data_IF_291623023581
#
_entry.id   IF_291623023581
#
_cell.length_a   1.000
_cell.length_b   1.000
_cell.length_c   1.000
_cell.angle_alpha   90.00
_cell.angle_beta   90.00
_cell.angle_gamma   90.00
#
_symmetry.space_group_name_H-M   'P 1'
#
loop_
_entity.id
_entity.type
_entity.pdbx_description
1 polymer ?
#
# COMPACT_ATOMS: atom_id res chain seq x y z
N UNK A 1 23.08 -13.08 -4.47
CA UNK A 1 23.00 -12.45 -5.78
C UNK A 1 22.02 -11.95 -5.83
N UNK A 2 21.48 -10.64 -5.60
CA UNK A 2 20.20 -9.98 -5.69
C UNK A 2 20.06 -9.35 -6.85
N UNK A 3 19.05 -10.37 -7.62
CA UNK A 3 18.92 -9.77 -9.03
C UNK A 3 18.06 -8.19 -9.20
N UNK A 4 18.79 -7.37 -9.48
CA UNK A 4 18.26 -6.29 -9.22
C UNK A 4 17.17 -5.88 -10.26
N UNK A 5 16.08 -6.25 -9.91
CA UNK A 5 14.48 -6.01 -10.58
C UNK A 5 14.22 -4.93 -10.85
N UNK A 6 14.06 -4.14 -11.89
CA UNK A 6 13.22 -3.03 -11.99
C UNK A 6 11.77 -3.27 -12.14
N UNK A 7 11.21 -2.15 -11.51
CA UNK A 7 9.77 -2.48 -11.42
C UNK A 7 9.23 -1.27 -12.02
N UNK A 8 8.12 -1.26 -12.89
CA UNK A 8 7.21 -0.30 -13.00
C UNK A 8 5.88 0.09 -12.12
N UNK A 9 5.69 0.99 -11.59
CA UNK A 9 5.07 1.23 -10.76
C UNK A 9 4.27 2.42 -10.74
N UNK A 10 2.97 2.25 -11.27
CA UNK A 10 1.38 3.06 -11.63
C UNK A 10 1.27 3.49 -9.96
N UNK A 11 1.09 5.01 -10.02
CA UNK A 11 0.97 5.30 -8.28
C UNK A 11 -0.36 6.65 -9.18
N UNK A 12 -1.42 6.48 -8.09
CA UNK A 12 -2.92 7.20 -8.58
C UNK A 12 -3.15 7.78 -6.90
N UNK A 13 -3.10 9.05 -6.58
CA UNK A 13 -3.47 9.41 -5.59
C UNK A 13 -4.57 9.98 -5.56
N UNK A 14 -5.36 9.40 -4.40
CA UNK A 14 -6.96 9.70 -4.35
C UNK A 14 -7.47 10.24 -3.16
N UNK A 15 -8.32 11.41 -3.36
CA UNK A 15 -9.03 12.60 -1.75
C UNK A 15 -9.11 11.49 -1.49
N UNK A 16 -8.68 12.04 -0.01
CA UNK A 16 -9.38 11.17 1.53
C UNK A 16 -10.53 11.84 2.11
N UNK A 17 -11.20 12.89 1.36
CA UNK A 17 -12.65 13.44 1.91
C UNK A 17 -13.27 12.52 0.97
N UNK A 18 -14.70 12.48 1.99
CA UNK A 18 -15.73 11.73 2.04
C UNK A 18 -16.18 12.26 0.62
N UNK A 19 -16.26 13.53 0.31
CA UNK A 19 -17.19 14.32 -0.69
C UNK A 19 -16.55 14.09 -1.85
N UNK A 20 -15.66 12.98 -1.96
CA UNK A 20 -14.75 12.81 -3.23
C UNK A 20 -14.98 11.06 -3.70
N UNK A 21 -15.80 10.55 -2.67
CA UNK A 21 -16.02 8.93 -2.62
C UNK A 21 -15.78 8.50 -4.33
N UNK A 22 -16.99 9.62 -5.64
CA UNK A 22 -16.94 8.88 -6.70
C UNK A 22 -15.05 8.60 -7.45
N UNK A 23 -13.99 9.98 -6.85
CA UNK A 23 -13.05 9.68 -7.45
C UNK A 23 -12.50 8.84 -6.60
N UNK A 24 -12.21 8.40 -6.08
CA UNK A 24 -11.80 7.22 -5.00
C UNK A 24 -12.01 5.93 -5.35
N UNK A 25 -13.66 5.69 -5.77
CA UNK A 25 -14.01 4.27 -6.04
C UNK A 25 -13.23 4.48 -7.89
N UNK A 26 -13.42 5.82 -8.61
CA UNK A 26 -12.52 5.35 -9.94
C UNK A 26 -10.99 5.06 -9.81
N UNK A 27 -10.69 5.51 -8.97
CA UNK A 27 -8.80 5.36 -8.50
C UNK A 27 -8.66 3.63 -7.89
N UNK A 28 -9.52 3.47 -7.29
CA UNK A 28 -9.39 2.04 -6.62
C UNK A 28 -10.13 0.94 -7.92
N UNK A 29 -10.85 1.38 -8.67
CA UNK A 29 -11.06 0.05 -9.86
C UNK A 29 -9.95 0.12 -10.74
N UNK A 30 -9.06 1.15 -10.99
CA UNK A 30 -7.91 1.27 -11.78
C UNK A 30 -6.77 0.43 -11.34
N UNK A 31 -6.61 0.17 -9.87
CA UNK A 31 -5.48 0.01 -9.08
C UNK A 31 -5.34 -1.50 -8.86
N UNK A 32 -4.13 -2.40 -9.25
CA UNK A 32 -4.46 -3.61 -8.72
C UNK A 32 -4.00 -4.05 -6.74
N UNK A 33 -3.37 -2.42 -5.84
CA UNK A 33 -3.10 -3.28 -4.90
C UNK A 33 -4.06 -1.62 -4.13
N UNK A 34 -3.78 -1.02 -3.20
CA UNK A 34 -3.83 0.09 -2.55
C UNK A 34 -3.04 -0.37 -1.21
N UNK A 35 -2.95 1.57 -1.17
CA UNK A 35 -2.26 1.54 0.18
C UNK A 35 -3.03 2.39 1.48
N UNK A 36 -3.55 1.43 2.56
CA UNK A 36 -4.08 2.42 3.28
C UNK A 36 -3.27 3.21 4.19
N UNK A 37 -3.63 4.40 4.36
CA UNK A 37 -2.84 5.04 5.51
C UNK A 37 -3.81 5.41 6.29
N UNK A 38 -3.08 5.22 7.74
CA UNK A 38 -3.74 5.79 8.79
C UNK A 38 -2.69 6.53 9.80
N UNK A 39 -3.42 7.22 10.24
CA UNK A 39 -2.92 8.40 11.01
C UNK A 39 -2.83 7.84 12.30
N UNK A 40 -1.43 7.35 13.01
CA UNK A 40 -1.86 7.29 14.52
C UNK A 40 -1.84 7.65 15.53
N UNK A 41 -2.08 9.05 15.33
CA UNK A 41 -2.92 9.77 16.39
C UNK A 41 -3.83 9.82 16.10
N UNK A 42 -4.95 10.21 15.02
CA UNK A 42 -5.91 9.90 14.99
C UNK A 42 -6.50 8.28 15.17
N UNK A 43 -6.30 7.72 14.39
CA UNK A 43 -6.76 5.93 14.67
C UNK A 43 -7.20 5.69 13.32
N UNK A 44 -8.24 4.66 13.70
CA UNK A 44 -8.61 3.96 12.70
C UNK A 44 -10.15 5.25 12.87
N UNK A 45 -10.53 5.81 12.02
CA UNK A 45 -11.55 6.84 11.40
C UNK A 45 -13.03 6.05 10.61
N UNK A 46 -14.12 6.89 10.67
CA UNK A 46 -15.16 6.10 9.43
C UNK A 46 -14.50 6.68 8.55
N UNK A 47 -13.60 7.18 7.91
CA UNK A 47 -12.93 7.50 6.42
C UNK A 47 -12.42 6.24 6.00
N UNK A 48 -11.57 5.87 7.40
CA UNK A 48 -11.04 4.31 6.91
C UNK A 48 -11.58 3.14 6.57
N UNK A 49 -12.88 3.08 7.62
CA UNK A 49 -13.88 1.76 7.05
C UNK A 49 -13.97 1.90 6.17
N UNK A 50 -14.67 3.21 5.49
CA UNK A 50 -15.51 3.41 4.05
C UNK A 50 -14.53 3.14 3.03
N UNK A 51 -13.15 3.32 3.46
CA UNK A 51 -12.04 3.35 2.39
C UNK A 51 -11.26 2.03 2.19
N UNK A 52 -11.83 1.08 3.26
CA UNK A 52 -11.12 -0.26 3.38
C UNK A 52 -12.66 -1.01 3.23
N UNK A 53 -13.42 -1.04 3.07
CA UNK A 53 -14.91 -1.76 2.49
C UNK A 53 -15.06 -1.09 0.88
N UNK A 54 -14.34 -0.40 0.78
CA UNK A 54 -14.82 -0.21 -0.60
C UNK A 54 -13.02 -0.48 -1.95
N UNK A 55 -12.15 -0.65 -0.98
CA UNK A 55 -11.17 -1.80 -1.38
C UNK A 55 -11.20 -3.47 -1.71
N UNK A 56 -12.25 -3.79 -0.39
CA UNK A 56 -12.84 -5.05 -0.37
C UNK A 56 -13.88 -5.17 -0.93
N UNK A 57 -14.78 -4.45 -1.69
CA UNK A 57 -15.47 -4.99 -2.49
C UNK A 57 -15.17 -4.85 -3.89
N UNK A 58 -14.22 -4.43 -4.15
CA UNK A 58 -13.08 -4.17 -5.52
C UNK A 58 -12.33 -5.44 -5.51
N UNK A 59 -12.01 -6.39 -4.65
CA UNK A 59 -11.20 -7.02 -4.61
C UNK A 59 -10.16 -6.76 -4.69
N UNK A 60 -9.49 -5.91 -4.38
CA UNK A 60 -8.18 -5.85 -4.08
C UNK A 60 -7.32 -5.53 -2.94
N UNK A 61 -5.96 -6.28 -3.36
CA UNK A 61 -4.95 -6.11 -1.80
C UNK A 61 -4.76 -5.28 -1.06
N UNK A 62 -4.90 -4.69 0.14
CA UNK A 62 -4.36 -3.72 0.73
C UNK A 62 -3.25 -3.72 1.36
N UNK A 63 -2.19 -2.77 1.48
CA UNK A 63 -1.08 -3.17 2.49
C UNK A 63 -1.28 -1.37 3.30
N UNK A 64 -0.82 -2.16 4.81
CA UNK A 64 -0.99 -0.37 5.47
C UNK A 64 -0.17 0.36 6.40
N UNK A 65 -0.47 1.29 5.69
CA UNK A 65 0.98 2.41 6.27
C UNK A 65 0.09 3.44 7.49
N UNK A 66 1.17 3.01 8.42
CA UNK A 66 1.28 3.47 10.02
C UNK A 66 2.14 5.28 9.61
N UNK A 67 1.15 6.40 9.84
CA UNK A 67 1.80 7.48 9.05
C UNK A 67 1.84 8.39 10.88
N UNK A 68 2.95 9.62 10.64
CA UNK A 68 2.49 10.36 11.57
C UNK A 68 3.15 9.76 13.13
N UNK A 69 3.93 8.87 13.20
CA UNK A 69 4.27 8.44 14.35
C UNK A 69 5.06 9.34 15.05
N UNK A 70 5.85 10.34 14.27
CA UNK A 70 6.60 11.33 14.77
C UNK A 70 5.82 11.83 15.58
N UNK A 71 4.59 12.39 15.87
CA UNK A 71 3.68 13.26 16.55
C UNK A 71 3.64 12.13 17.89
N UNK A 72 3.19 11.13 18.06
CA UNK A 72 3.38 10.34 19.27
C UNK A 72 4.75 10.59 20.19
N UNK A 73 5.58 11.52 19.74
CA UNK A 73 6.77 11.60 20.54
C UNK A 73 7.27 12.93 20.40
N UNK A 74 6.72 13.70 19.39
CA UNK A 74 6.77 14.81 19.58
C UNK A 74 5.94 16.02 20.32
N UNK A 75 4.25 15.41 20.11
CA UNK A 75 3.55 16.06 20.31
C UNK A 75 2.96 15.59 22.01
N UNK A 76 2.72 14.11 21.58
CA UNK A 76 2.03 13.25 22.36
C UNK A 76 2.58 12.99 23.56
N UNK A 77 4.33 13.24 23.83
CA UNK A 77 5.34 12.81 24.34
C UNK A 77 5.08 11.79 25.01
N UNK A 78 4.65 10.32 24.23
CA UNK A 78 4.39 8.91 24.69
C UNK A 78 5.70 8.77 25.42
N UNK A 79 5.85 7.40 26.24
CA UNK A 79 7.19 6.36 25.98
C UNK A 79 6.92 5.61 25.02
N UNK A 80 8.14 5.54 24.43
CA UNK A 80 8.18 3.73 23.55
C UNK A 80 7.51 2.46 23.81
N UNK A 81 6.71 2.53 25.31
CA UNK A 81 5.71 1.51 25.38
C UNK A 81 4.57 1.67 25.29
N UNK A 82 4.47 3.09 25.32
CA UNK A 82 2.60 3.56 24.97
C UNK A 82 2.40 3.79 23.56
N UNK A 83 3.41 4.43 23.22
CA UNK A 83 3.49 4.40 21.25
C UNK A 83 3.23 2.92 20.78
N UNK A 84 3.93 1.82 21.07
CA UNK A 84 3.68 0.69 20.95
C UNK A 84 2.62 -0.03 21.17
N UNK A 85 1.83 0.45 22.56
CA UNK A 85 0.85 0.28 22.57
C UNK A 85 -0.70 0.94 21.39
N UNK A 86 -0.05 1.82 21.60
CA UNK A 86 -1.29 2.64 20.21
C UNK A 86 -0.89 2.10 19.15
N UNK A 87 0.17 1.86 18.19
CA UNK A 87 0.31 0.72 17.14
C UNK A 87 -0.07 -0.15 17.36
N UNK A 88 -0.50 -0.88 18.04
CA UNK A 88 -1.14 -2.06 18.35
C UNK A 88 -2.37 -2.59 18.38
N UNK A 89 -2.98 -1.56 19.43
CA UNK A 89 -4.00 -1.22 19.34
C UNK A 89 -4.78 -0.81 17.90
N UNK A 90 -4.22 -0.01 16.69
CA UNK A 90 -4.60 0.79 15.94
C UNK A 90 -4.94 -0.63 14.81
N UNK A 91 -3.75 -1.72 14.56
CA UNK A 91 -3.43 -2.78 13.95
C UNK A 91 -4.58 -3.62 14.39
N UNK A 92 -4.94 -4.01 15.39
CA UNK A 92 -6.42 -4.73 15.85
C UNK A 92 -7.29 -4.44 15.95
N UNK A 93 -7.48 -2.95 15.58
CA UNK A 93 -8.91 -2.53 15.28
C UNK A 93 -9.11 -2.48 13.69
N UNK A 94 -8.04 -2.09 13.11
CA UNK A 94 -8.29 -2.67 11.66
C UNK A 94 -8.50 -4.18 11.27
N UNK A 95 -8.06 -4.77 11.65
CA UNK A 95 -8.36 -6.18 11.46
C UNK A 95 -9.17 -6.79 11.97
N UNK A 96 -10.17 -6.04 13.34
CA UNK A 96 -11.22 -6.34 13.77
C UNK A 96 -12.15 -6.34 12.26
N UNK A 97 -12.16 -4.68 11.47
CA UNK A 97 -12.90 -4.84 10.43
C UNK A 97 -12.83 -5.77 9.21
N UNK A 98 -11.07 -5.65 9.08
CA UNK A 98 -11.40 -6.67 8.12
C UNK A 98 -11.79 -7.86 8.20
N UNK A 99 -11.74 -8.76 9.56
CA UNK A 99 -12.48 -10.11 9.95
C UNK A 99 -14.02 -9.57 9.82
N UNK A 100 -14.80 -9.02 10.40
CA UNK A 100 -16.15 -8.54 9.70
C UNK A 100 -16.53 -8.32 8.31
N UNK A 101 -15.45 -8.32 7.86
CA UNK A 101 -16.25 -7.80 6.23
C UNK A 101 -16.07 -9.59 5.28
N UNK A 102 -14.76 -9.92 6.21
CA UNK A 102 -14.29 -11.38 5.32
C UNK A 102 -15.74 -12.33 6.01
N UNK A 103 -16.13 -12.04 7.10
CA UNK A 103 -17.49 -13.00 7.47
C UNK A 103 -18.03 -12.46 6.87
N UNK A 104 -18.78 -11.17 6.29
CA UNK A 104 -19.65 -10.95 5.54
C UNK A 104 -19.80 -11.47 4.50
N UNK A 105 -18.07 -11.85 3.80
CA UNK A 105 -18.05 -12.04 2.38
C UNK A 105 -18.32 -14.10 2.10
N UNK A 106 -17.92 -14.41 3.43
CA UNK A 106 -18.00 -15.82 3.34
C UNK A 106 -19.95 -16.20 3.35
N UNK A 107 -20.72 -15.41 4.20
CA UNK A 107 -22.46 -15.42 4.14
C UNK A 107 -22.50 -15.66 2.86
N UNK A 108 -22.26 -14.66 2.11
CA UNK A 108 -23.14 -14.04 1.28
C UNK A 108 -22.56 -14.54 -0.06
N UNK A 109 -21.76 -15.65 -0.42
CA UNK A 109 -21.26 -16.63 -1.34
C UNK A 109 -21.74 -17.99 -0.67
N UNK A 110 -21.85 -18.40 0.79
CA UNK A 110 -22.25 -19.38 0.68
C UNK A 110 -24.33 -19.13 0.39
N UNK A 111 -24.96 -18.30 0.84
CA UNK A 111 -26.36 -18.05 0.16
C UNK A 111 -26.35 -17.79 -1.28
N UNK A 112 -25.13 -17.74 -1.74
CA UNK A 112 -25.45 -17.64 -3.41
C UNK A 112 -25.16 -19.14 -4.23
N UNK A 113 -24.45 -19.79 -3.56
CA UNK A 113 -24.17 -21.30 -3.96
C UNK A 113 -24.94 -22.28 -3.34
N UNK A 114 -25.92 -21.99 -2.28
CA UNK A 114 -27.68 -22.62 -2.01
C UNK A 114 -28.49 -21.93 -3.03
N UNK A 115 -28.46 -20.81 -3.53
CA UNK A 115 -29.30 -20.21 -4.42
C UNK A 115 -28.88 -20.95 -5.95
N UNK A 116 -28.04 -21.18 -6.64
CA UNK A 116 -27.55 -21.64 -7.75
C UNK A 116 -27.29 -23.55 -7.61
N UNK A 117 -27.67 -24.52 -6.93
CA UNK A 117 -27.47 -25.34 -7.24
C UNK A 117 -26.08 -26.10 -7.79
N UNK A 118 -25.09 -25.41 -7.26
CA UNK A 118 -23.65 -25.72 -7.65
C UNK A 118 -23.23 -26.52 -6.47
N UNK A 119 -22.60 -27.42 -6.68
CA UNK A 119 -22.10 -28.43 -5.44
C UNK A 119 -21.04 -27.57 -4.64
N UNK A 120 -20.90 -27.78 -3.44
CA UNK A 120 -19.71 -26.82 -2.76
C UNK A 120 -18.42 -27.23 -3.24
N UNK A 121 -17.42 -26.33 -3.32
CA UNK A 121 -16.27 -27.23 -3.99
C UNK A 121 -15.84 -26.57 -2.68
N UNK A 122 -15.75 -27.32 -1.44
CA UNK A 122 -14.90 -27.18 -0.47
C UNK A 122 -13.20 -27.08 -0.82
N UNK A 123 -12.64 -25.70 -1.81
CA UNK A 123 -11.45 -26.14 -2.06
C UNK A 123 -10.42 -24.64 -1.87
N UNK A 124 -10.87 -23.79 -1.74
CA UNK A 124 -9.83 -22.66 -2.11
C UNK A 124 -10.09 -21.07 -1.30
N UNK A 125 -11.66 -21.04 -0.55
CA UNK A 125 -11.38 -20.51 0.69
C UNK A 125 -10.51 -20.11 1.64
N UNK A 126 -10.12 -21.33 2.43
CA UNK A 126 -9.02 -21.36 3.79
C UNK A 126 -7.53 -20.78 3.13
N UNK A 127 -7.44 -20.56 1.85
CA UNK A 127 -5.95 -20.57 1.80
C UNK A 127 -6.17 -18.11 1.91
N UNK A 128 -7.41 -17.79 1.44
CA UNK A 128 -7.97 -16.29 1.02
C UNK A 128 -8.25 -15.45 2.49
N UNK A 129 -7.76 -15.94 3.49
CA UNK A 129 -8.26 -15.53 4.91
C UNK A 129 -7.05 -14.95 5.38
N UNK A 130 -5.88 -15.72 5.31
CA UNK A 130 -4.96 -14.98 5.68
C UNK A 130 -4.11 -14.19 4.53
N UNK A 131 -4.64 -13.64 3.56
CA UNK A 131 -4.60 -12.58 2.56
C UNK A 131 -4.82 -11.33 3.21
N UNK A 132 -5.88 -10.93 3.86
CA UNK A 132 -7.08 -9.65 4.03
C UNK A 132 -6.44 -9.30 5.44
N UNK A 133 -5.19 -9.85 6.31
CA UNK A 133 -5.31 -9.57 7.73
C UNK A 133 -3.80 -8.40 7.69
N UNK A 134 -3.94 -7.68 8.16
CA UNK A 134 -2.51 -6.66 8.40
C UNK A 134 -1.94 -7.37 9.82
N UNK A 135 -1.02 -7.65 8.94
CA UNK A 135 0.26 -8.82 10.51
C UNK A 135 1.47 -8.23 9.80
N UNK A 136 2.37 -7.22 10.76
CA UNK A 136 3.44 -6.70 10.69
C UNK A 136 4.88 -7.57 10.02
N UNK A 137 5.00 -8.93 10.81
CA UNK A 137 5.41 -10.05 10.44
C UNK A 137 5.73 -10.11 9.44
N UNK A 138 4.41 -9.79 8.19
CA UNK A 138 4.30 -10.51 7.37
C UNK A 138 4.79 -9.52 5.82
N UNK A 139 4.90 -7.97 6.52
CA UNK A 139 5.57 -7.45 5.36
C UNK A 139 4.33 -5.94 4.68
N UNK A 140 3.56 -6.33 5.27
CA UNK A 140 2.06 -5.62 4.56
C UNK A 140 1.69 -4.38 5.20
N UNK A 141 2.40 -4.81 6.91
CA UNK A 141 2.24 -2.75 7.58
C UNK A 141 3.58 -2.27 7.57
N UNK A 142 3.66 -1.36 7.16
CA UNK A 142 4.45 -0.46 7.02
C UNK A 142 4.08 0.99 8.52
N UNK A 143 5.49 1.20 9.57
CA UNK A 143 5.40 2.33 10.17
C UNK A 143 6.66 3.59 9.59
N UNK A 144 5.55 4.28 9.90
CA UNK A 144 6.46 5.66 9.36
C UNK A 144 5.90 7.17 9.45
N UNK A 145 6.82 7.32 9.25
CA UNK A 145 6.33 9.59 9.53
C UNK A 145 6.51 10.20 8.12
N UNK A 146 5.99 10.52 7.56
CA UNK A 146 5.80 11.00 6.08
C UNK A 146 6.53 12.36 5.91
N UNK A 147 6.05 13.41 7.21
CA UNK A 147 6.54 14.44 7.80
C UNK A 147 7.90 14.45 7.94
N UNK A 148 8.53 13.49 8.72
CA UNK A 148 9.90 13.56 8.45
C UNK A 148 10.59 12.72 7.43
N UNK A 149 10.24 11.71 6.76
CA UNK A 149 10.35 11.04 5.67
C UNK A 149 11.42 9.88 6.06
N UNK A 150 10.86 9.50 6.71
CA UNK A 150 10.96 8.33 7.19
C UNK A 150 9.91 7.09 6.84
N UNK A 151 10.24 5.57 6.69
CA UNK A 151 9.15 4.40 6.78
C UNK A 151 10.39 3.07 7.72
N UNK A 152 9.78 2.24 7.87
CA UNK A 152 10.51 1.13 8.11
C UNK A 152 9.32 -0.15 8.13
N UNK A 153 9.94 -1.61 7.53
CA UNK A 153 9.51 -2.66 7.87
C UNK A 153 10.00 -3.73 9.41
N UNK A 154 9.26 -4.26 9.59
CA UNK A 154 9.62 -5.49 10.43
C UNK A 154 11.47 -6.06 9.81
N UNK A 155 11.08 -6.59 8.35
CA UNK A 155 12.18 -7.10 7.97
C UNK A 155 13.46 -6.32 7.60
N UNK A 156 13.85 -4.58 7.80
CA UNK A 156 14.63 -3.65 7.75
C UNK A 156 15.57 -3.86 9.08
N UNK A 157 14.28 -4.15 9.82
CA UNK A 157 15.52 -4.18 11.68
C UNK A 157 15.59 -5.79 11.53
N UNK A 158 14.80 -6.73 11.43
CA UNK A 158 15.15 -8.12 11.42
C UNK A 158 16.75 -8.61 10.83
N UNK A 159 16.75 -7.74 9.45
CA UNK A 159 18.48 -7.74 9.00
C UNK A 159 19.22 -7.27 9.50
N UNK A 160 19.00 -6.02 10.13
CA UNK A 160 20.51 -5.19 11.07
C UNK A 160 20.57 -5.99 12.38
N UNK A 161 19.55 -6.73 13.18
CA UNK A 161 19.48 -6.97 14.71
C UNK A 161 20.17 -8.49 14.36
N UNK A 162 19.42 -9.58 13.20
CA UNK A 162 20.17 -10.83 12.89
C UNK A 162 21.43 -10.77 12.75
N UNK A 163 22.38 -10.46 11.62
CA UNK A 163 23.35 -10.13 11.60
C UNK A 163 24.55 -9.65 13.00
N UNK A 164 23.91 -8.75 13.69
CA UNK A 164 24.26 -8.06 14.95
C UNK A 164 24.20 -9.27 15.81
N UNK A 165 23.07 -9.94 16.34
CA UNK A 165 22.85 -11.16 17.54
C UNK A 165 23.45 -12.59 17.03
N UNK A 166 23.40 -12.69 15.82
CA UNK A 166 23.73 -14.03 15.18
C UNK A 166 22.50 -15.02 15.59
N UNK A 167 21.62 -14.53 15.61
CA UNK A 167 19.89 -14.96 15.57
C UNK A 167 19.56 -15.07 14.34
N UNK A 168 18.91 -15.95 13.89
CA UNK A 168 17.83 -16.47 12.66
C UNK A 168 16.75 -15.64 12.51
N UNK A 169 17.12 -15.50 11.23
CA UNK A 169 16.26 -13.76 10.81
C UNK A 169 14.82 -14.51 10.76
N UNK A 170 14.68 -15.61 10.07
CA UNK A 170 12.73 -15.93 10.26
C UNK A 170 12.33 -16.08 11.99
N UNK A 171 13.43 -16.51 12.93
CA UNK A 171 12.77 -16.19 14.46
C UNK A 171 12.39 -15.00 14.87
N UNK A 172 13.64 -14.37 14.74
CA UNK A 172 13.60 -12.70 15.00
C UNK A 172 12.44 -11.89 14.45
N UNK A 173 12.13 -12.14 13.00
CA UNK A 173 10.93 -11.86 11.99
C UNK A 173 10.01 -11.88 13.12
N UNK A 174 9.43 -13.69 13.35
CA UNK A 174 7.79 -13.91 14.14
C UNK A 174 8.12 -13.40 15.39
N UNK A 175 9.36 -13.12 15.91
CA UNK A 175 9.23 -12.75 17.66
C UNK A 175 9.35 -10.83 17.53
N UNK A 176 9.58 -10.05 16.30
CA UNK A 176 9.80 -8.68 16.36
C UNK A 176 8.23 -7.56 16.66
N UNK A 177 7.44 -8.54 16.51
CA UNK A 177 5.74 -8.21 16.40
C UNK A 177 5.37 -8.90 18.02
N UNK A 178 4.69 -8.50 18.68
CA UNK A 178 4.04 -9.05 20.05
C UNK A 178 4.53 -9.73 20.86
N UNK A 179 4.73 -10.25 22.41
CA UNK A 179 4.57 -10.06 23.52
C UNK A 179 6.11 -11.17 23.80
N UNK A 180 7.27 -10.89 23.08
CA UNK A 180 8.22 -11.16 22.92
C UNK A 180 9.36 -10.36 23.67
N UNK A 181 10.42 -10.73 23.75
CA UNK A 181 11.58 -10.03 24.47
C UNK A 181 12.75 -10.67 24.80
N UNK A 182 14.18 -9.75 24.14
CA UNK A 182 15.24 -10.51 24.20
C UNK A 182 16.08 -10.14 25.28
N UNK A 183 16.58 -11.45 26.13
CA UNK A 183 17.23 -11.69 27.20
C UNK A 183 18.73 -11.41 26.90
N UNK A 184 19.30 -10.24 27.39
CA UNK A 184 21.33 -10.24 27.13
C UNK A 184 21.77 -11.35 28.01
N UNK A 185 21.27 -11.86 29.09
CA UNK A 185 21.59 -13.13 29.85
C UNK A 185 21.87 -14.44 28.89
N UNK A 186 20.76 -14.54 28.51
CA UNK A 186 20.21 -16.13 27.75
C UNK A 186 20.85 -15.66 25.86
N UNK A 187 21.05 -14.73 25.54
CA UNK A 187 21.48 -13.98 23.96
C UNK A 187 19.93 -14.75 23.02
N UNK A 188 18.80 -14.92 23.91
CA UNK A 188 17.51 -15.65 23.21
C UNK A 188 16.58 -14.44 23.34
N UNK A 189 15.73 -14.46 22.41
CA UNK A 189 14.40 -14.09 22.32
C UNK A 189 13.75 -15.29 23.04
N UNK A 190 13.33 -14.74 23.93
CA UNK A 190 11.93 -15.32 24.47
C UNK A 190 10.68 -14.89 24.90
N UNK A 191 9.20 -15.55 24.85
CA UNK A 191 8.29 -14.59 25.45
C UNK A 191 7.58 -13.80 26.54
N UNK A 192 6.70 -13.76 26.56
CA UNK A 192 5.97 -13.24 27.62
C UNK A 192 6.83 -12.39 28.71
N UNK A 193 7.08 -11.15 27.39
CA UNK A 193 7.70 -10.04 28.01
C UNK A 193 7.00 -9.70 29.23
N UNK A 194 5.79 -8.85 28.88
CA UNK A 194 4.50 -8.37 29.68
C UNK A 194 4.60 -9.19 31.20
N UNK A 195 4.93 -9.91 31.31
CA UNK A 195 4.23 -11.24 32.55
C UNK A 195 5.53 -11.05 33.09
N UNK A 196 7.26 -10.35 32.51
CA UNK A 196 8.00 -10.43 33.39
C UNK A 196 8.64 -9.08 33.52
N UNK A 197 7.85 -7.97 32.84
CA UNK A 197 8.22 -6.90 33.49
C UNK A 197 8.98 -6.29 32.11
N UNK A 198 9.36 -7.10 31.31
CA UNK A 198 10.03 -6.46 30.18
C UNK A 198 9.31 -5.71 28.99
N UNK A 199 10.20 -4.99 28.63
CA UNK A 199 9.56 -4.78 26.96
C UNK A 199 9.93 -5.61 25.77
N UNK A 200 8.26 -5.28 24.97
CA UNK A 200 8.72 -5.75 24.03
C UNK A 200 9.82 -5.71 22.85
N UNK A 201 10.30 -6.95 22.44
CA UNK A 201 11.26 -6.50 20.98
C UNK A 201 10.96 -5.45 20.18
N UNK A 202 9.89 -4.93 19.68
CA UNK A 202 10.03 -3.78 19.00
C UNK A 202 10.30 -2.79 19.93
N UNK A 203 9.80 -2.80 21.54
CA UNK A 203 10.68 -1.10 21.94
C UNK A 203 11.63 -0.86 21.76
N UNK A 204 11.85 -2.27 22.61
CA UNK A 204 13.85 -2.52 22.60
C UNK A 204 14.83 -1.90 21.52
N UNK A 205 14.56 -2.55 20.38
CA UNK A 205 15.38 -2.77 19.11
C UNK A 205 14.23 -1.49 18.13
N UNK A 206 13.59 -0.69 18.15
CA UNK A 206 13.50 -0.27 17.18
C UNK A 206 12.55 1.44 17.50
N UNK A 207 11.66 1.49 18.43
CA UNK A 207 11.18 2.54 18.96
C UNK A 207 11.95 3.36 20.04
N UNK A 208 12.74 2.74 21.02
CA UNK A 208 13.84 3.41 21.56
C UNK A 208 15.07 3.88 20.71
N UNK A 209 15.07 3.52 19.58
CA UNK A 209 16.13 3.88 18.78
C UNK A 209 15.51 4.96 17.71
N UNK A 210 14.21 5.05 17.67
CA UNK A 210 13.30 5.98 16.80
C UNK A 210 13.40 7.72 17.76
N UNK A 211 13.03 7.08 19.43
CA UNK A 211 13.11 8.16 20.46
C UNK A 211 13.94 8.82 20.58
N UNK A 212 15.33 7.94 20.68
CA UNK A 212 16.77 8.62 20.89
C UNK A 212 16.97 9.75 20.10
N UNK A 213 16.85 9.59 18.71
CA UNK A 213 16.63 10.66 17.67
C UNK A 213 16.08 11.60 17.56
N UNK A 214 14.88 11.30 18.48
CA UNK A 214 14.01 12.65 18.08
C UNK A 214 14.19 13.45 19.88
N UNK A 215 14.34 12.31 20.89
CA UNK A 215 15.13 13.07 21.94
C UNK A 215 16.69 13.93 21.77
N UNK A 216 16.87 13.35 21.65
CA UNK A 216 19.08 13.73 21.09
C UNK A 216 18.64 15.26 20.18
N UNK A 217 17.44 15.60 18.90
CA UNK A 217 17.31 16.53 18.04
C UNK A 217 16.39 17.22 18.63
N UNK A 218 15.20 17.50 18.98
CA UNK A 218 13.95 18.49 19.09
C UNK A 218 13.65 18.26 20.38
N UNK A 219 13.89 17.22 21.16
CA UNK A 219 12.91 17.68 22.78
C UNK A 219 14.38 18.06 23.81
N UNK A 220 14.99 17.19 23.88
CA UNK A 220 16.12 17.62 24.60
C UNK A 220 17.95 17.87 24.32
N UNK A 221 17.97 18.40 23.28
CA UNK A 221 18.98 18.80 22.44
C UNK A 221 20.73 18.67 23.04
N UNK A 222 21.01 17.51 22.56
CA UNK A 222 22.32 16.69 22.71
C UNK A 222 23.01 16.89 21.40
N UNK A 223 23.83 17.40 21.05
CA UNK A 223 24.58 16.91 19.86
C UNK A 223 25.99 16.26 20.15
N UNK A 224 26.35 15.82 21.64
CA UNK A 224 26.76 14.82 21.98
C UNK A 224 26.51 13.58 21.62
N UNK A 225 25.30 13.62 22.33
CA UNK A 225 24.42 12.18 22.53
C UNK A 225 24.15 11.94 20.89
N UNK A 226 24.12 12.68 20.33
CA UNK A 226 23.32 12.85 18.92
C UNK A 226 24.65 12.19 17.97
N UNK A 227 26.23 12.49 17.64
CA UNK A 227 27.08 11.94 17.43
C UNK A 227 27.58 10.38 17.56
N UNK A 228 26.97 10.08 18.66
CA UNK A 228 26.87 8.48 19.27
C UNK A 228 25.90 7.81 18.14
N UNK A 229 24.74 8.16 18.36
CA UNK A 229 24.27 7.47 17.90
C UNK A 229 24.32 7.70 16.36
N UNK A 230 24.83 8.70 15.40
CA UNK A 230 25.34 8.77 14.12
C UNK A 230 26.48 7.92 13.69
N UNK A 231 27.30 7.85 14.70
CA UNK A 231 28.30 6.80 14.88
C UNK A 231 28.31 5.18 14.77
N UNK A 232 26.94 4.94 15.83
CA UNK A 232 26.64 3.75 15.99
C UNK A 232 26.15 3.05 14.39
N UNK A 233 24.98 4.13 13.99
CA UNK A 233 24.50 3.71 13.37
C UNK A 233 25.10 3.88 11.74
N UNK A 234 26.40 4.28 11.52
CA UNK A 234 27.13 4.14 11.09
C UNK A 234 26.75 4.99 9.49
N UNK A 235 26.22 6.43 9.86
CA UNK A 235 25.87 6.85 8.95
C UNK A 235 26.90 8.27 8.53
N UNK A 236 26.57 8.08 7.33
CA UNK A 236 27.55 9.73 6.36
C UNK A 236 26.76 11.17 6.65
N UNK A 237 27.01 11.63 7.95
CA UNK A 237 26.32 12.89 8.10
C UNK A 237 27.60 13.86 8.46
N UNK A 238 27.53 15.05 6.90
CA UNK A 238 28.57 15.96 7.18
C UNK A 238 28.48 16.82 8.40
N UNK A 239 29.51 17.63 8.78
CA UNK A 239 29.67 18.42 9.83
C UNK A 239 29.02 19.86 9.67
N UNK A 240 28.79 20.33 8.51
CA UNK A 240 28.19 20.88 8.18
C UNK A 240 26.50 21.09 8.24
N UNK A 241 25.95 19.46 7.92
CA UNK A 241 24.60 19.12 8.03
C UNK A 241 24.53 18.85 9.42
N UNK A 242 25.03 18.76 10.34
CA UNK A 242 25.14 18.96 11.81
C UNK A 242 25.21 20.18 12.53
N UNK A 243 25.62 21.11 11.95
CA UNK A 243 25.66 22.38 12.20
C UNK A 243 24.61 23.79 11.24
N UNK A 244 24.07 22.66 10.65
CA UNK A 244 23.09 23.34 9.58
C UNK A 244 21.46 24.26 10.40
N UNK A 245 22.08 25.73 10.11
CA UNK A 245 21.37 26.72 11.09
C UNK A 245 19.72 26.43 11.43
N UNK A 246 19.91 26.87 12.62
CA UNK A 246 18.69 27.10 13.49
C UNK A 246 17.47 25.58 13.34
N UNK A 247 17.56 24.88 12.36
CA UNK A 247 16.67 23.99 11.99
C UNK A 247 17.57 22.68 12.26
N UNK A 248 16.74 22.20 12.91
CA UNK A 248 17.15 20.91 13.81
C UNK A 248 16.15 20.10 13.29
N UNK A 249 15.04 19.92 12.59
CA UNK A 249 13.97 19.41 12.06
C UNK A 249 14.69 19.00 10.73
N UNK A 250 15.33 19.59 9.86
CA UNK A 250 15.94 19.26 9.00
C UNK A 250 17.24 18.11 9.10
N UNK A 251 17.92 18.18 10.26
CA UNK A 251 18.79 17.29 11.04
C UNK A 251 18.18 15.94 10.70
N UNK A 252 17.05 15.81 11.82
CA UNK A 252 15.99 14.84 12.07
C UNK A 252 16.02 14.59 10.27
N UNK A 253 15.33 14.70 9.44
CA UNK A 253 14.97 14.41 7.89
C UNK A 253 16.25 13.76 7.62
N UNK A 254 17.58 14.89 7.76
CA UNK A 254 18.95 14.11 6.91
C UNK A 254 19.16 12.81 7.71
N UNK A 255 18.88 12.60 8.90
CA UNK A 255 19.42 11.23 9.69
C UNK A 255 18.45 10.40 9.07
N UNK A 256 17.11 10.49 9.13
CA UNK A 256 15.88 9.40 8.56
C UNK A 256 15.99 9.12 7.38
N UNK A 257 16.13 10.08 6.70
CA UNK A 257 16.34 9.98 5.01
C UNK A 257 17.90 8.74 4.94
N UNK A 258 18.60 8.99 5.45
CA UNK A 258 19.59 7.92 5.17
C UNK A 258 19.63 6.78 6.02
N UNK A 259 18.96 6.94 6.76
CA UNK A 259 18.64 5.18 7.95
C UNK A 259 17.88 4.64 7.58
N UNK A 260 16.54 5.42 7.25
CA UNK A 260 15.37 4.35 6.91
C UNK A 260 13.93 5.36 5.74
N UNK A 261 14.99 5.08 4.70
CA UNK A 261 14.55 6.10 3.53
C UNK A 261 12.41 5.39 3.41
N UNK A 262 12.04 6.16 3.43
CA UNK A 262 10.48 6.00 3.58
C UNK A 262 10.01 5.93 2.01
N UNK A 263 10.63 6.05 1.23
CA UNK A 263 10.27 5.35 -0.49
C UNK A 263 10.72 4.24 -0.36
N UNK A 264 11.40 3.38 0.15
CA UNK A 264 12.10 2.37 -0.02
C UNK A 264 11.14 1.35 0.64
N UNK A 265 10.61 2.01 1.89
CA UNK A 265 10.09 0.90 3.14
C UNK A 265 8.56 1.13 2.07
N UNK A 266 8.11 1.97 1.45
CA UNK A 266 6.82 1.88 1.22
C UNK A 266 6.49 0.90 -0.55
N UNK A 267 7.81 1.27 -1.25
CA UNK A 267 8.17 0.85 -2.45
C UNK A 267 8.35 -0.86 -2.30
N UNK A 268 9.23 -1.31 -1.61
CA UNK A 268 9.13 -2.60 -1.14
C UNK A 268 7.88 -3.39 -0.48
N UNK A 269 6.81 -2.82 -0.09
CA UNK A 269 5.73 -3.48 0.53
C UNK A 269 5.32 -3.59 -0.76
N UNK A 270 5.16 -2.31 -1.35
CA UNK A 270 4.00 -2.91 -2.80
C UNK A 270 4.36 -3.43 -3.62
N UNK A 271 5.72 -3.59 -4.38
CA UNK A 271 6.28 -5.47 -4.71
C UNK A 271 6.20 -6.53 -4.26
N UNK A 272 6.39 -6.59 -2.87
CA UNK A 272 6.20 -7.55 -1.80
C UNK A 272 4.54 -8.02 -1.88
N UNK A 273 4.13 -7.94 -1.68
CA UNK A 273 2.47 -7.33 -1.38
C UNK A 273 1.27 -7.45 -2.01
N UNK A 274 1.93 -6.76 -3.07
CA UNK A 274 0.90 -6.46 -4.37
C UNK A 274 0.71 -7.49 -5.81
N UNK A 275 -0.18 -7.88 -5.72
CA UNK A 275 0.10 -8.90 -6.77
C UNK A 275 0.20 -8.14 -8.51
N UNK A 276 1.59 -8.37 -9.13
CA UNK A 276 0.76 -7.82 -10.36
C UNK A 276 0.00 -7.99 -11.32
N UNK A 277 -0.20 -7.44 -12.56
CA UNK A 277 -1.75 -7.15 -13.09
C UNK A 277 -1.82 -8.52 -13.93
N UNK A 278 -0.71 -9.39 -14.10
CA UNK A 278 -1.15 -10.89 -15.02
C UNK A 278 -1.82 -11.95 -13.85
N UNK A 279 -1.99 -11.20 -12.61
CA UNK A 279 -1.67 -12.62 -11.11
C UNK A 279 -3.59 -12.10 -10.77
N UNK A 280 -4.04 -11.11 -11.58
CA UNK A 280 -5.42 -10.69 -10.62
C UNK A 280 -6.90 -11.56 -10.52
N UNK A 281 -7.56 -11.45 -10.16
CA UNK A 281 -8.28 -12.55 -9.73
C UNK A 281 -9.24 -12.94 -10.86
N UNK A 282 -9.44 -13.89 -11.24
CA UNK A 282 -10.50 -13.99 -12.56
C UNK A 282 -12.06 -13.56 -11.62
N UNK A 283 -12.07 -13.37 -10.50
CA UNK A 283 -13.21 -12.53 -10.06
C UNK A 283 -13.48 -11.39 -10.07
N UNK A 284 -12.24 -10.40 -9.56
CA UNK A 284 -11.81 -9.44 -10.25
C UNK A 284 -12.10 -8.48 -11.66
N UNK A 285 -11.75 -9.47 -12.39
CA UNK A 285 -11.79 -9.29 -13.98
C UNK A 285 -13.32 -9.52 -14.47
N UNK A 286 -14.21 -10.32 -14.24
CA UNK A 286 -15.03 -10.31 -14.20
C UNK A 286 -15.98 -9.09 -13.90
N UNK A 287 -16.02 -9.22 -12.33
CA UNK A 287 -16.51 -7.59 -11.99
C UNK A 287 -16.65 -6.32 -12.75
N UNK A 288 -15.17 -6.09 -13.37
CA UNK A 288 -14.80 -5.09 -13.76
C UNK A 288 -15.52 -4.95 -15.08
N UNK A 289 -15.87 -6.15 -15.56
CA UNK A 289 -16.15 -6.08 -17.53
C UNK A 289 -18.09 -6.14 -17.29
N UNK A 290 -18.29 -6.26 -16.23
CA UNK A 290 -19.98 -6.15 -15.51
C UNK A 290 -19.98 -4.61 -15.37
N UNK A 291 -21.26 -4.21 -15.89
CA UNK A 291 -22.00 -2.90 -15.12
C UNK A 291 -22.53 -3.64 -13.56
N UNK A 292 -22.64 -2.33 -12.99
CA UNK A 292 -23.29 -2.62 -11.22
C UNK A 292 -24.60 -3.59 -11.66
N UNK A 293 -24.62 -4.52 -11.16
CA UNK A 293 -26.18 -5.51 -11.10
C UNK A 293 -26.32 -6.10 -12.42
N UNK A 294 -24.75 -6.45 -13.14
CA UNK A 294 -25.34 -6.82 -14.19
C UNK A 294 -24.14 -8.81 -13.73
N UNK A 295 -24.76 -9.70 -14.38
CA UNK A 295 -23.98 -10.77 -14.07
C UNK A 295 -23.65 -11.37 -15.47
N UNK A 296 -21.61 -11.59 -15.34
CA UNK A 296 -21.18 -11.88 -16.43
C UNK A 296 -21.67 -12.89 -17.06
N UNK A 297 -22.72 -13.98 -16.90
CA UNK A 297 -22.64 -15.14 -17.80
C UNK A 297 -24.43 -14.23 -18.65
N UNK A 298 -25.02 -13.04 -18.06
CA UNK A 298 -25.84 -12.17 -19.47
C UNK A 298 -24.97 -11.23 -20.27
N UNK A 299 -23.40 -11.56 -20.17
CA UNK A 299 -23.02 -10.44 -21.05
C UNK A 299 -23.00 -10.88 -22.60
N UNK A 300 -22.63 -10.45 -23.85
CA UNK A 300 -22.68 -10.64 -25.15
C UNK A 300 -21.12 -12.05 -24.90
N UNK A 301 -21.67 -12.84 -26.24
CA UNK A 301 -20.25 -13.98 -26.32
C UNK A 301 -18.53 -13.51 -26.56
N UNK A 302 -19.18 -12.25 -27.43
CA UNK A 302 -17.90 -11.32 -28.10
C UNK A 302 -17.30 -10.84 -26.68
N UNK A 303 -17.87 -10.12 -25.16
CA UNK A 303 -17.44 -10.29 -24.24
C UNK A 303 -16.95 -11.04 -23.55
N UNK A 304 -17.56 -12.12 -23.58
CA UNK A 304 -16.97 -13.38 -22.50
C UNK A 304 -15.76 -13.72 -22.84
N UNK A 305 -15.51 -13.71 -24.16
CA UNK A 305 -14.32 -14.71 -25.18
C UNK A 305 -13.00 -13.39 -24.84
N UNK A 306 -13.25 -12.10 -24.70
CA UNK A 306 -12.33 -11.33 -23.75
C UNK A 306 -11.63 -11.87 -22.83
N UNK A 307 -12.17 -12.56 -21.76
CA UNK A 307 -11.81 -13.20 -20.43
C UNK A 307 -10.43 -13.59 -20.35
N UNK A 308 -10.20 -14.56 -21.47
CA UNK A 308 -8.64 -15.22 -21.30
C UNK A 308 -7.86 -14.30 -21.83
N UNK A 309 -7.67 -13.31 -22.45
CA UNK A 309 -6.93 -12.40 -22.85
C UNK A 309 -6.77 -11.82 -21.60
N UNK A 310 -7.40 -11.39 -20.62
CA UNK A 310 -7.51 -10.48 -19.79
C UNK A 310 -6.88 -10.59 -18.64
N UNK A 311 -7.03 -12.19 -18.73
CA UNK A 311 -6.30 -13.21 -17.09
C UNK A 311 -4.99 -13.31 -17.51
N UNK A 312 -4.72 -13.65 -18.98
CA UNK A 312 -2.98 -13.85 -19.15
C UNK A 312 -2.24 -12.60 -19.61
N UNK A 313 -2.99 -11.33 -19.68
CA UNK A 313 -2.03 -10.01 -19.83
C UNK A 313 -1.42 -10.55 -21.85
N UNK A 314 -1.72 -11.25 -22.62
CA UNK A 314 -1.33 -11.62 -23.70
C UNK A 314 -1.58 -10.26 -25.06
N UNK A 315 -0.19 -10.04 -25.09
CA UNK A 315 -0.33 -9.11 -26.64
C UNK A 315 -0.32 -9.40 -27.78
N UNK A 316 -0.41 -11.22 -28.22
CA UNK A 316 -0.06 -11.20 -29.12
C UNK A 316 -1.60 -11.01 -29.36
N UNK A 317 -2.19 -10.83 -30.97
CA UNK A 317 -3.07 -10.78 -31.47
C UNK A 317 -4.57 -10.78 -30.89
N UNK A 318 -4.47 -9.77 -29.88
CA UNK A 318 -5.88 -10.15 -28.37
C UNK A 318 -6.42 -8.37 -29.13
N UNK A 319 -7.51 -8.08 -29.16
CA UNK A 319 -8.41 -7.15 -29.10
C UNK A 319 -7.69 -5.86 -28.23
N UNK A 320 -7.85 -4.69 -28.58
CA UNK A 320 -7.78 -3.75 -27.71
C UNK A 320 -8.92 -3.30 -26.70
N UNK A 321 -8.98 -3.36 -25.48
CA UNK A 321 -9.98 -3.06 -25.09
C UNK A 321 -9.34 -1.68 -23.69
N UNK A 322 -10.45 -0.88 -23.49
CA UNK A 322 -9.83 0.39 -22.63
C UNK A 322 -10.47 0.87 -21.92
N UNK A 323 -9.98 1.10 -20.62
CA UNK A 323 -11.52 1.37 -19.36
C UNK A 323 -10.99 2.56 -19.19
N UNK A 324 -11.93 3.52 -20.11
CA UNK A 324 -11.89 4.93 -19.18
C UNK A 324 -12.48 5.11 -17.72
N UNK A 325 -11.79 5.94 -16.98
CA UNK A 325 -11.86 6.03 -15.82
C UNK A 325 -12.50 7.43 -15.48
N UNK A 326 -11.70 8.24 -15.76
CA UNK A 326 -11.50 9.74 -15.54
C UNK A 326 -11.52 10.21 -16.93
N UNK A 327 -12.41 11.63 -16.98
CA UNK A 327 -11.70 12.63 -18.24
C UNK A 327 -10.94 14.16 -17.42
N UNK A 328 -9.60 14.02 -17.91
CA UNK A 328 -9.21 15.47 -17.92
C UNK A 328 -9.55 16.47 -18.81
N UNK A 329 -9.65 18.12 -18.67
CA UNK A 329 -10.02 18.90 -19.07
C UNK A 329 -8.32 19.25 -19.24
N UNK A 330 -7.59 19.30 -20.44
CA UNK A 330 -6.08 19.66 -20.94
C UNK A 330 -6.20 20.72 -21.71
N UNK A 331 -5.21 21.83 -21.67
CA UNK A 331 -5.08 22.99 -22.88
C UNK A 331 -4.82 22.14 -23.92
N UNK A 332 -5.08 22.41 -25.18
CA UNK A 332 -4.98 21.73 -26.53
C UNK A 332 -3.96 22.17 -26.77
N UNK A 333 -3.11 23.24 -25.90
CA UNK A 333 -1.20 23.40 -26.33
C UNK A 333 -0.50 22.36 -25.75
N UNK A 334 -1.23 21.70 -24.33
CA UNK A 334 -0.38 20.67 -23.79
C UNK A 334 -0.84 19.22 -24.41
N UNK A 335 -1.09 19.16 -25.45
CA UNK A 335 -1.24 17.80 -26.08
C UNK A 335 -0.31 18.33 -27.29
N UNK A 336 0.14 17.04 -27.11
CA UNK A 336 1.78 16.64 -27.79
C UNK A 336 1.09 16.43 -29.05
N UNK A 337 1.31 17.73 -30.25
CA UNK A 337 1.00 17.57 -31.83
C UNK A 337 3.04 16.75 -31.82
N UNK A 338 2.88 15.57 -31.78
CA UNK A 338 4.18 14.93 -31.99
C UNK A 338 3.60 14.01 -33.60
N UNK A 339 3.65 14.62 -34.15
CA UNK A 339 5.03 14.05 -35.73
C UNK A 339 5.12 13.13 -35.90
N UNK A 340 5.31 13.05 -37.19
CA UNK A 340 4.92 11.87 -38.62
C UNK A 340 6.01 10.59 -37.99
N UNK A 341 6.75 10.45 -37.14
CA UNK A 341 7.78 9.56 -36.56
C UNK A 341 7.52 8.38 -35.82
N UNK A 342 5.78 8.11 -35.60
CA UNK A 342 5.39 7.07 -34.91
C UNK A 342 4.39 6.66 -36.20
N UNK A 343 4.97 6.48 -37.50
CA UNK A 343 3.68 6.24 -38.36
C UNK A 343 3.90 4.62 -38.73
N UNK A 344 4.93 3.85 -37.79
CA UNK A 344 4.69 2.26 -38.70
C UNK A 344 3.97 1.34 -37.43
N UNK A 345 3.48 2.13 -36.67
CA UNK A 345 2.49 1.46 -35.35
C UNK A 345 0.54 1.85 -35.55
N UNK A 346 0.26 1.14 -36.72
CA UNK A 346 -1.11 1.62 -37.08
C UNK A 346 -1.95 1.23 -35.91
N UNK A 347 -2.85 2.25 -35.61
CA UNK A 347 -3.73 2.54 -34.68
C UNK A 347 -4.74 3.38 -35.70
N UNK A 348 -4.90 2.88 -37.17
CA UNK A 348 -5.66 3.87 -37.82
C UNK A 348 -7.17 3.15 -38.06
N UNK A 349 -7.60 3.69 -37.50
CA UNK A 349 -9.63 3.43 -37.30
C UNK A 349 -10.28 2.55 -36.38
N UNK A 350 -9.61 2.83 -35.05
CA UNK A 350 -10.68 1.90 -34.22
C UNK A 350 -12.10 2.84 -33.63
N UNK A 351 -12.50 2.16 -34.45
CA UNK A 351 -14.11 2.59 -33.70
C UNK A 351 -14.59 2.25 -32.17
N UNK A 352 -14.19 2.73 -31.39
CA UNK A 352 -14.22 2.63 -30.09
C UNK A 352 -15.80 2.38 -29.92
N UNK A 353 -16.72 1.47 -29.47
CA UNK A 353 -17.78 0.78 -29.09
C UNK A 353 -17.91 1.43 -27.40
N UNK A 354 -17.91 2.50 -27.63
CA UNK A 354 -18.35 2.87 -25.57
C UNK A 354 -20.00 2.31 -25.34
N UNK A 355 -19.42 0.94 -24.65
CA UNK A 355 -20.84 0.39 -23.84
C UNK A 355 -20.86 0.65 -22.54
N UNK A 356 -21.64 1.73 -22.63
CA UNK A 356 -21.73 2.10 -21.08
C UNK A 356 -22.69 3.56 -20.49
N UNK A 357 -22.68 4.56 -21.89
CA UNK A 357 -23.44 5.64 -21.54
C UNK A 357 -23.88 5.47 -23.00
N UNK A 358 -25.52 5.59 -23.23
CA UNK A 358 -26.34 6.11 -24.39
C UNK A 358 -26.13 7.92 -24.67
N UNK A 359 -24.91 7.81 -24.58
CA UNK A 359 -24.20 9.66 -25.44
C UNK A 359 -23.36 9.38 -26.08
N UNK A 360 -24.08 9.53 -27.53
CA UNK A 360 -22.90 9.06 -28.76
C UNK A 360 -21.75 10.30 -28.64
N UNK A 361 -21.03 10.02 -27.75
CA UNK A 361 -19.58 10.99 -27.79
C UNK A 361 -18.87 11.23 -29.27
N UNK A 362 -19.62 12.07 -30.04
CA UNK A 362 -19.31 12.63 -31.16
C UNK A 362 -17.88 13.44 -30.74
N UNK A 363 -16.76 12.83 -31.38
CA UNK A 363 -15.89 13.65 -31.56
C UNK A 363 -16.18 14.85 -32.33
N UNK A 364 -15.92 15.80 -31.37
CA UNK A 364 -16.37 17.43 -32.39
C UNK A 364 -16.37 17.39 -34.02
N UNK A 365 -17.57 17.89 -34.63
CA UNK A 365 -17.63 18.39 -35.65
C UNK A 365 -16.88 20.08 -35.19
N UNK A 366 -16.36 20.44 -36.27
CA UNK A 366 -16.05 22.04 -35.90
C UNK A 366 -16.66 22.84 -34.86
N UNK A 367 -16.86 23.44 -33.84
CA UNK A 367 -17.43 24.47 -33.43
C UNK A 367 -16.63 25.14 -31.79
N UNK A 368 -15.95 23.77 -31.14
CA UNK A 368 -15.76 24.11 -29.33
C UNK A 368 -14.35 23.86 -29.48
N UNK A 369 -13.39 24.14 -29.14
CA UNK A 369 -12.18 23.58 -29.43
C UNK A 369 -11.35 23.39 -27.97
N UNK A 370 -12.15 22.09 -27.31
CA UNK A 370 -12.01 21.63 -25.59
C UNK A 370 -11.91 20.32 -26.15
N UNK A 371 -10.07 19.75 -25.77
CA UNK A 371 -10.18 18.19 -26.14
C UNK A 371 -9.67 18.07 -24.64
N UNK A 372 -10.93 16.87 -24.28
CA UNK A 372 -10.38 15.77 -23.59
C UNK A 372 -9.60 14.66 -23.66
N UNK A 373 -8.60 14.71 -22.42
CA UNK A 373 -7.53 14.11 -22.21
C UNK A 373 -8.02 13.26 -21.27
N UNK A 374 -8.40 11.33 -21.92
CA UNK A 374 -8.58 10.09 -21.48
C UNK A 374 -7.72 10.18 -19.88
N UNK A 375 -8.02 9.46 -18.56
CA UNK A 375 -7.26 8.62 -17.88
C UNK A 375 -7.78 7.07 -18.08
N UNK A 376 -7.33 6.50 -19.13
CA UNK A 376 -7.28 4.84 -19.55
C UNK A 376 -6.68 4.35 -18.59
N UNK A 377 -7.07 3.21 -17.66
CA UNK A 377 -6.08 2.03 -17.47
C UNK A 377 -6.07 1.44 -19.18
N UNK A 378 -5.02 1.71 -19.34
CA UNK A 378 -4.63 0.25 -20.70
C UNK A 378 -4.85 -0.67 -19.82
N UNK A 379 -5.37 -1.82 -20.20
CA UNK A 379 -5.43 -2.89 -20.42
C UNK A 379 -4.83 -3.11 -21.52
N UNK A 380 -3.72 -2.68 -21.63
CA UNK A 380 -2.87 -3.44 -22.90
C UNK A 380 -2.84 -4.38 -22.94
N UNK A 381 -3.34 -5.24 -23.32
CA UNK A 381 -2.83 -6.82 -23.41
C UNK A 381 -1.94 -7.33 -24.03
#
# INVERSE_FOLDING_TARGET
LFIDVEYLVNLIDSPGHLDFYGEVSTATCLSDGAILVIDVVEGVCAQTNSALRLVWKEAIRPCLLLNKIDRLFTELKMTPMEAYKRLQFIVEQINAIAGQLFVSKVIGDQEREEREDRPSSFSDSDQNEESSYFIPERGNVVFASALDGWGFRIDDFVKIWASKLSIDASVLRKAMWGDFYFSAKTKRVLPNAAAKGRQPLFVQMILDNVLAIYDSALLNPDDAHMLKIIHSLKLNVTPKELRSGGDRRALVKCIFGRWLPLAVAVLDTVCDTLPPPSSLPEQRLRQMMCKSGQNFDTLPEASKNMLPYLLHCSAKNAPTVVFISKLFAVDTGLLCRRSKEMADDRVNGVRLLVNGMSKKLRFADDATNVPLVLLASYITV
#
